data_IF_497733861550
#
_entry.id   IF_497733861550
#
_cell.length_a   1.000
_cell.length_b   1.000
_cell.length_c   1.000
_cell.angle_alpha   90.00
_cell.angle_beta   90.00
_cell.angle_gamma   90.00
#
_symmetry.space_group_name_H-M   'P 1'
#
loop_
_entity.id
_entity.type
_entity.pdbx_description
1 polymer ?
#
# COMPACT_ATOMS: atom_id res chain seq x y z
N UNK A 1 -12.65 2.65 -4.46
CA UNK A 1 -12.03 3.73 -5.00
C UNK A 1 -10.56 3.40 -5.18
N UNK A 2 -10.03 4.18 -6.42
CA UNK A 2 -8.39 3.97 -6.55
C UNK A 2 -8.35 5.79 -6.84
N UNK A 3 -6.83 5.66 -6.13
CA UNK A 3 -5.90 7.01 -6.92
C UNK A 3 -4.87 6.67 -7.40
N UNK A 4 -4.25 7.01 -8.49
CA UNK A 4 -3.05 6.53 -8.70
C UNK A 4 -2.12 8.14 -8.17
N UNK A 5 -0.66 7.87 -7.64
CA UNK A 5 0.25 8.77 -7.78
C UNK A 5 1.96 8.52 -8.07
N UNK A 6 2.94 9.24 -8.33
CA UNK A 6 3.67 9.33 -9.60
C UNK A 6 4.59 8.38 -8.09
N UNK A 7 5.20 7.58 -8.53
CA UNK A 7 5.90 6.14 -7.95
C UNK A 7 7.50 7.16 -7.46
N UNK A 8 7.73 7.74 -9.07
CA UNK A 8 9.48 8.37 -9.27
C UNK A 8 9.43 9.23 -8.23
N UNK A 9 8.33 10.28 -7.26
CA UNK A 9 8.63 11.27 -6.34
C UNK A 9 8.42 10.26 -5.57
N UNK A 10 8.32 9.77 -4.96
CA UNK A 10 8.08 8.95 -3.32
C UNK A 10 9.20 8.10 -3.56
N UNK A 11 9.67 7.38 -5.02
CA UNK A 11 10.50 6.48 -4.81
C UNK A 11 11.80 6.61 -3.48
N UNK A 12 12.09 5.78 -2.63
CA UNK A 12 13.46 5.94 -1.77
C UNK A 12 13.27 6.89 -0.80
N UNK A 13 12.10 6.79 -0.08
CA UNK A 13 11.79 7.72 0.76
C UNK A 13 10.83 7.37 1.43
N UNK A 14 11.07 7.84 2.92
CA UNK A 14 10.08 7.27 4.08
C UNK A 14 8.93 8.48 4.23
N UNK A 15 7.25 8.04 3.81
CA UNK A 15 6.29 8.93 3.98
C UNK A 15 5.53 8.55 5.03
N UNK A 16 5.24 9.58 5.39
CA UNK A 16 4.07 9.53 6.77
C UNK A 16 3.13 9.35 5.98
N UNK A 17 1.99 8.09 6.19
CA UNK A 17 0.73 7.83 5.74
C UNK A 17 -0.23 7.91 7.05
N UNK A 18 -1.02 8.73 6.80
CA UNK A 18 -2.10 9.30 8.27
C UNK A 18 -3.50 8.97 7.15
N UNK A 19 -4.29 8.07 7.78
CA UNK A 19 -5.95 7.84 7.30
C UNK A 19 -7.03 8.47 8.23
N UNK A 20 -7.60 9.68 7.77
CA UNK A 20 -8.51 10.38 8.51
C UNK A 20 -9.75 9.97 7.54
N UNK A 21 -10.69 9.32 8.41
CA UNK A 21 -11.98 8.79 8.66
C UNK A 21 -12.91 10.68 8.53
N UNK A 22 -14.27 10.08 8.08
CA UNK A 22 -15.54 11.01 8.58
C UNK A 22 -15.89 10.22 9.40
N UNK A 23 -16.58 11.59 10.20
CA UNK A 23 -17.80 11.01 11.33
C UNK A 23 -18.64 9.16 11.17
N UNK A 24 -18.61 8.16 11.78
CA UNK A 24 -18.95 7.33 11.79
C UNK A 24 -18.33 6.03 10.87
N UNK A 25 -16.93 6.54 10.77
CA UNK A 25 -15.92 5.26 10.12
C UNK A 25 -14.86 5.16 11.01
N UNK A 26 -14.87 3.85 11.24
CA UNK A 26 -12.96 3.08 11.66
C UNK A 26 -12.56 2.68 10.79
N UNK A 27 -11.15 2.61 10.84
CA UNK A 27 -9.84 1.93 10.19
C UNK A 27 -10.01 0.44 10.48
N UNK A 28 -9.93 0.14 9.49
CA UNK A 28 -10.16 -1.93 9.59
C UNK A 28 -8.66 -1.83 9.98
N UNK A 29 -7.90 -1.81 8.60
CA UNK A 29 -6.91 -2.10 8.36
C UNK A 29 -6.32 -1.32 7.35
N UNK A 30 -4.85 -0.67 6.95
CA UNK A 30 -3.90 -0.31 6.61
C UNK A 30 -3.08 -0.86 6.59
N UNK A 31 -2.80 -1.16 4.96
CA UNK A 31 -1.36 -1.98 4.77
C UNK A 31 -0.43 -2.04 3.54
N UNK A 32 0.35 -2.55 3.46
CA UNK A 32 1.26 -2.03 2.29
C UNK A 32 1.30 -3.43 1.28
N UNK A 33 1.14 -3.10 -0.27
CA UNK A 33 1.96 -4.36 -0.96
C UNK A 33 2.58 -3.44 -1.80
N UNK A 34 3.82 -4.42 -2.42
CA UNK A 34 4.69 -4.57 -3.35
C UNK A 34 5.14 -5.55 -3.61
N UNK A 35 4.31 -5.55 -4.58
CA UNK A 35 4.29 -7.31 -5.38
C UNK A 35 4.63 -6.48 -6.92
N UNK A 36 5.82 -6.09 -6.87
CA UNK A 36 6.53 -5.54 -8.46
C UNK A 36 6.79 -6.37 -9.20
N UNK A 37 5.88 -7.19 -10.27
CA UNK A 37 5.96 -8.22 -11.67
C UNK A 37 7.73 -7.82 -12.22
N UNK A 38 8.14 -9.02 -11.99
CA UNK A 38 9.31 -8.89 -12.55
C UNK A 38 9.10 -8.46 -14.33
N UNK A 39 9.84 -7.66 -14.55
CA UNK A 39 9.84 -7.51 -15.76
C UNK A 39 9.58 -9.30 -16.69
N UNK A 40 8.99 -9.85 -17.15
CA UNK A 40 8.55 -10.75 -18.38
C UNK A 40 7.66 -11.76 -17.56
N UNK A 41 7.26 -11.48 -16.33
CA UNK A 41 6.52 -12.54 -15.82
C UNK A 41 7.66 -13.50 -15.45
N UNK A 42 8.64 -13.39 -14.89
CA UNK A 42 9.80 -14.52 -15.07
C UNK A 42 9.77 -14.48 -13.15
N UNK A 43 9.65 -15.88 -13.05
CA UNK A 43 9.39 -16.14 -11.67
C UNK A 43 10.74 -15.92 -10.54
N UNK A 44 11.82 -16.65 -11.09
CA UNK A 44 13.07 -16.30 -10.84
C UNK A 44 13.35 -14.83 -10.21
N UNK A 45 12.75 -13.75 -11.00
CA UNK A 45 13.30 -12.43 -9.69
C UNK A 45 12.46 -12.17 -8.77
N UNK A 46 10.99 -12.97 -8.65
CA UNK A 46 10.17 -13.32 -7.62
C UNK A 46 11.18 -13.21 -6.50
N UNK A 47 12.31 -14.17 -5.86
CA UNK A 47 12.80 -14.45 -4.75
C UNK A 47 13.64 -13.43 -4.88
N UNK A 48 13.99 -13.21 -5.73
CA UNK A 48 15.33 -11.73 -5.36
C UNK A 48 14.61 -10.63 -4.74
N UNK A 49 13.61 -10.32 -5.36
CA UNK A 49 12.58 -9.30 -5.06
C UNK A 49 12.42 -9.49 -2.80
N UNK A 50 12.04 -10.63 -3.04
CA UNK A 50 11.84 -11.12 -1.27
C UNK A 50 12.90 -10.76 -0.54
N UNK A 51 14.24 -11.40 -1.11
CA UNK A 51 15.46 -11.23 -0.60
C UNK A 51 15.41 -10.07 -0.92
N UNK A 52 15.46 -9.20 -1.08
CA UNK A 52 15.79 -7.83 -1.36
C UNK A 52 15.09 -6.67 -0.13
N UNK A 53 13.61 -7.32 0.10
CA UNK A 53 12.58 -6.79 0.74
C UNK A 53 11.82 -6.07 -0.45
N UNK A 54 11.95 -6.22 -1.72
CA UNK A 54 11.37 -5.10 -2.59
C UNK A 54 9.79 -5.98 -2.85
N UNK A 55 8.97 -7.29 -2.65
CA UNK A 55 8.13 -7.86 -2.57
C UNK A 55 7.54 -7.83 -0.62
N UNK A 56 6.52 -7.27 -0.93
CA UNK A 56 5.68 -6.87 0.52
C UNK A 56 4.24 -7.01 0.57
N UNK A 57 3.69 -7.76 1.90
CA UNK A 57 2.31 -7.21 1.93
C UNK A 57 2.23 -7.87 3.57
N UNK A 58 2.08 -6.48 4.00
CA UNK A 58 2.21 -5.98 5.83
C UNK A 58 0.94 -4.81 5.64
N UNK A 59 0.39 -5.34 7.30
CA UNK A 59 -0.21 -3.85 8.04
C UNK A 59 0.48 -3.04 8.44
N UNK A 60 0.23 -1.89 8.19
CA UNK A 60 1.23 -0.91 9.31
C UNK A 60 0.23 -0.02 9.83
N UNK A 61 0.74 0.64 10.88
CA UNK A 61 0.01 1.74 12.25
C UNK A 61 -0.39 2.59 11.01
N UNK A 62 -1.40 3.34 11.72
CA UNK A 62 -1.92 4.75 10.69
C UNK A 62 -0.71 6.04 11.34
N UNK A 63 -0.92 6.67 10.67
CA UNK A 63 0.62 7.54 10.81
C UNK A 63 1.47 7.39 10.75
N UNK A 64 2.22 6.15 10.66
CA UNK A 64 3.76 5.34 10.33
C UNK A 64 4.44 5.97 9.26
N UNK A 65 5.57 5.82 8.90
CA UNK A 65 6.87 6.17 7.82
C UNK A 65 6.61 5.00 6.73
N UNK A 66 6.41 5.22 5.77
CA UNK A 66 6.62 3.71 5.06
C UNK A 66 7.47 3.62 4.43
N UNK A 67 8.33 3.29 3.65
CA UNK A 67 9.66 3.15 2.97
C UNK A 67 8.96 2.64 2.10
N UNK A 68 9.05 3.82 0.75
CA UNK A 68 8.34 3.32 -0.66
C UNK A 68 9.72 2.48 -1.33
N UNK A 69 9.53 1.46 -1.96
CA UNK A 69 10.89 0.57 -2.45
C UNK A 69 9.67 -0.63 -3.46
N UNK A 70 10.82 -1.23 -4.19
CA UNK A 70 9.66 -2.26 -5.11
C UNK A 70 9.33 -1.78 -6.15
N UNK A 71 9.47 -0.42 -6.81
CA UNK A 71 9.26 -0.25 -8.05
C UNK A 71 8.03 0.13 -8.06
N UNK A 72 7.63 0.34 -9.16
CA UNK A 72 6.05 0.89 -9.52
C UNK A 72 4.97 -0.19 -9.73
N UNK A 73 3.86 -0.32 -8.91
CA UNK A 73 2.84 -0.74 -8.07
C UNK A 73 2.73 -0.89 -6.87
N UNK A 74 3.65 -0.15 -6.24
CA UNK A 74 3.13 -0.23 -5.19
C UNK A 74 1.74 0.21 -4.51
N UNK A 75 1.62 -0.37 -3.51
CA UNK A 75 0.12 -0.16 -3.39
C UNK A 75 -0.11 0.18 -1.48
N UNK A 76 -0.49 1.20 -1.20
CA UNK A 76 -0.98 1.38 -0.06
C UNK A 76 -2.87 1.63 -0.48
N UNK A 77 -3.18 -0.01 0.89
CA UNK A 77 -4.41 0.11 1.07
C UNK A 77 -5.07 0.29 2.12
N UNK A 78 -6.68 0.67 2.52
CA UNK A 78 -6.94 0.60 3.45
C UNK A 78 -8.49 0.11 3.39
N UNK A 79 -8.80 -0.43 4.55
CA UNK A 79 -10.13 -0.73 4.67
C UNK A 79 -10.75 0.31 5.64
N UNK A 80 -12.05 0.51 5.67
CA UNK A 80 -12.85 1.57 6.60
C UNK A 80 -13.99 1.06 6.70
N UNK A 81 -14.54 0.66 7.83
CA UNK A 81 -15.92 0.42 8.32
C UNK A 81 -17.38 1.46 9.13
N UNK A 82 -18.37 1.50 8.02
CA UNK A 82 -19.46 2.51 8.91
C UNK A 82 -20.25 1.62 10.55
N UNK A 83 -19.69 2.01 11.36
CA UNK A 83 -19.65 1.78 12.99
C UNK A 83 -21.72 1.44 12.79
N UNK A 84 -22.36 1.78 11.96
CA UNK A 84 -23.80 1.86 12.32
C UNK A 84 -24.01 0.81 11.35
N UNK A 85 -23.65 0.64 9.99
CA UNK A 85 -23.96 -0.54 9.14
C UNK A 85 -23.16 -1.50 9.10
N UNK A 86 -21.99 -1.50 9.44
CA UNK A 86 -21.00 -2.54 9.71
C UNK A 86 -20.58 -2.64 7.59
N UNK A 87 -21.07 -1.85 7.42
CA UNK A 87 -20.30 -1.79 5.68
C UNK A 87 -19.37 -1.11 5.68
N UNK A 88 -18.09 -1.84 4.79
CA UNK A 88 -17.03 -2.38 4.79
C UNK A 88 -16.40 -1.44 3.21
N UNK A 89 -15.79 -0.38 3.19
CA UNK A 89 -14.69 0.01 1.88
C UNK A 89 -13.16 -0.30 2.09
N UNK A 90 -13.09 -0.25 0.26
CA UNK A 90 -11.22 -0.69 0.41
C UNK A 90 -11.02 0.70 -0.81
N UNK A 91 -10.04 1.44 -0.25
CA UNK A 91 -9.92 2.52 -0.84
C UNK A 91 -7.92 1.91 -1.05
N UNK A 92 -7.55 1.86 -2.25
CA UNK A 92 -6.30 1.86 -3.27
C UNK A 92 -5.70 2.46 -3.58
N UNK A 93 -4.45 3.47 -2.80
CA UNK A 93 -3.61 4.64 -3.62
C UNK A 93 -2.46 3.86 -4.11
N UNK A 94 -2.37 3.75 -5.51
CA UNK A 94 -1.49 2.92 -6.45
C UNK A 94 0.01 3.90 -6.09
N UNK A 95 1.46 3.47 -6.60
CA UNK A 95 2.10 4.39 -6.78
C UNK A 95 2.84 3.56 -8.11
N UNK A 96 2.23 4.95 -9.64
CA UNK A 96 2.60 4.17 -10.91
C UNK A 96 4.21 5.08 -11.34
#
# INVERSE_FOLDING_TARGET
>A
SETSLSYAKFAGKKVKTTVTLAKGWKLDKLYIYSGNNPVNGSMKPAIEYLQKGWMRSESVANGSKIPVAGGKGFRIMFTAVNSKTGIKERITIELR
#
